data_IF_703163590426
#
_entry.id   IF_703163590426
#
_cell.length_a   1.000
_cell.length_b   1.000
_cell.length_c   1.000
_cell.angle_alpha   90.00
_cell.angle_beta   90.00
_cell.angle_gamma   90.00
#
_symmetry.space_group_name_H-M   'P 1'
#
loop_
_entity.id
_entity.type
_entity.pdbx_description
1 polymer ?
#
# COMPACT_ATOMS: atom_id res chain seq x y z
N UNK A 1 26.77 -43.43 36.42
CA UNK A 1 27.58 -42.79 36.06
C UNK A 1 27.44 -42.35 34.97
N UNK A 2 27.78 -41.36 34.21
CA UNK A 2 27.94 -39.61 34.65
C UNK A 2 27.04 -38.82 34.61
N UNK A 3 26.46 -37.67 35.27
CA UNK A 3 25.37 -36.19 35.22
C UNK A 3 26.85 -35.26 34.62
N UNK A 4 26.39 -34.48 33.73
CA UNK A 4 25.79 -33.08 34.19
C UNK A 4 26.06 -31.83 32.62
N UNK A 5 24.45 -31.56 32.51
CA UNK A 5 24.48 -30.67 32.61
C UNK A 5 25.07 -29.54 31.86
N UNK A 6 24.63 -28.07 31.40
CA UNK A 6 22.98 -27.56 31.51
C UNK A 6 23.16 -26.53 30.41
N UNK A 7 22.07 -26.14 29.40
CA UNK A 7 20.94 -24.86 30.12
C UNK A 7 20.04 -24.76 28.85
N UNK A 8 18.84 -25.23 28.97
CA UNK A 8 17.90 -24.15 29.17
C UNK A 8 17.12 -23.48 27.98
N UNK A 9 15.32 -23.43 28.19
CA UNK A 9 14.32 -23.35 28.77
C UNK A 9 13.19 -22.98 27.24
N UNK A 10 11.94 -23.78 28.36
CA UNK A 10 10.96 -24.87 27.57
C UNK A 10 9.37 -23.90 26.57
N UNK A 11 9.45 -24.83 25.27
CA UNK A 11 7.96 -24.57 25.29
C UNK A 11 6.85 -24.63 26.51
N UNK A 12 6.41 -23.59 26.60
CA UNK A 12 4.81 -23.69 27.23
C UNK A 12 4.20 -22.55 26.67
N UNK A 13 3.23 -22.57 26.24
CA UNK A 13 1.94 -21.72 25.84
C UNK A 13 0.95 -22.82 26.29
N UNK A 14 0.01 -22.56 27.30
CA UNK A 14 -1.26 -23.45 27.83
C UNK A 14 -2.44 -22.98 27.34
N UNK A 15 -3.35 -23.71 26.94
CA UNK A 15 -4.63 -24.03 26.52
C UNK A 15 -5.50 -22.59 26.00
N UNK A 16 -6.02 -22.46 25.58
CA UNK A 16 -7.71 -21.70 25.46
C UNK A 16 -8.71 -22.51 26.04
N UNK A 17 -9.58 -22.62 27.04
CA UNK A 17 -10.93 -23.49 27.51
C UNK A 17 -12.08 -22.26 26.65
N UNK A 18 -12.34 -23.10 25.95
CA UNK A 18 -13.91 -23.24 25.36
C UNK A 18 -15.17 -23.40 27.31
N UNK A 19 -16.38 -22.89 27.00
CA UNK A 19 -17.73 -23.16 27.15
C UNK A 19 -18.42 -21.90 28.07
N UNK A 20 -19.60 -22.17 28.05
CA UNK A 20 -20.74 -21.74 27.19
C UNK A 20 -22.25 -21.54 27.53
N UNK A 21 -23.02 -21.27 26.51
CA UNK A 21 -24.21 -21.08 26.37
C UNK A 21 -24.65 -20.27 26.49
N UNK A 22 -25.54 -19.36 25.86
CA UNK A 22 -26.97 -19.44 25.59
C UNK A 22 -27.46 -19.00 23.97
N UNK A 23 -28.35 -19.82 23.46
CA UNK A 23 -29.82 -19.85 22.21
C UNK A 23 -30.05 -18.58 21.67
N UNK A 24 -30.46 -18.46 21.02
CA UNK A 24 -32.40 -18.92 20.47
C UNK A 24 -31.78 -18.95 18.83
N UNK A 25 -32.81 -19.96 18.42
CA UNK A 25 -33.56 -20.71 17.28
C UNK A 25 -34.41 -19.69 16.02
N UNK A 26 -34.02 -20.21 14.68
CA UNK A 26 -34.89 -20.88 14.21
C UNK A 26 -34.59 -20.41 12.96
N UNK A 27 -34.19 -21.61 11.73
CA UNK A 27 -34.98 -22.47 11.78
C UNK A 27 -33.87 -23.16 10.16
N UNK A 28 -33.69 -24.80 10.13
CA UNK A 28 -32.98 -25.69 9.33
C UNK A 28 -34.45 -25.74 8.56
N UNK A 29 -34.71 -25.96 6.77
CA UNK A 29 -34.98 -27.38 6.29
C UNK A 29 -34.20 -27.32 5.43
N UNK A 30 -33.47 -28.06 5.34
CA UNK A 30 -33.27 -29.45 4.79
C UNK A 30 -33.58 -29.12 2.76
N UNK A 31 -33.07 -29.75 1.51
CA UNK A 31 -31.78 -30.65 1.84
C UNK A 31 -31.94 -30.63 0.09
N UNK A 32 -30.60 -31.27 -0.23
CA UNK A 32 -30.07 -32.11 -1.37
C UNK A 32 -30.33 -31.06 -2.92
N UNK A 33 -29.06 -30.74 -3.37
CA UNK A 33 -28.53 -31.38 -4.32
C UNK A 33 -27.30 -30.95 -4.63
N UNK A 34 -26.55 -31.25 -4.04
CA UNK A 34 -24.62 -31.66 -4.44
C UNK A 34 -25.20 -32.85 -5.71
N UNK A 35 -25.22 -32.09 -7.02
CA UNK A 35 -25.00 -32.58 -8.24
C UNK A 35 -24.86 -31.76 -9.52
N UNK A 36 -24.06 -30.13 -9.93
CA UNK A 36 -23.59 -29.62 -10.37
C UNK A 36 -22.17 -29.73 -10.47
N UNK A 37 -21.13 -30.89 -10.90
CA UNK A 37 -20.07 -30.72 -11.44
C UNK A 37 -19.76 -29.83 -12.97
N UNK A 38 -18.89 -29.18 -12.93
CA UNK A 38 -19.21 -28.00 -13.77
C UNK A 38 -18.68 -28.68 -15.29
N UNK A 39 -19.11 -29.01 -16.43
CA UNK A 39 -18.32 -29.92 -17.15
C UNK A 39 -17.37 -29.10 -17.93
N UNK A 40 -17.00 -28.20 -17.40
CA UNK A 40 -15.82 -27.40 -17.88
C UNK A 40 -14.12 -27.91 -17.22
N UNK A 41 -14.70 -28.43 -15.91
CA UNK A 41 -13.04 -28.88 -15.00
C UNK A 41 -13.07 -30.47 -15.89
N UNK A 42 -13.53 -31.01 -17.06
CA UNK A 42 -12.78 -32.45 -17.22
C UNK A 42 -12.10 -32.36 -18.59
N UNK A 43 -11.93 -30.99 -19.07
CA UNK A 43 -11.37 -31.01 -20.37
C UNK A 43 -9.32 -30.47 -20.29
N UNK A 44 -9.42 -30.21 -18.77
CA UNK A 44 -7.98 -29.45 -18.31
C UNK A 44 -6.77 -30.65 -17.87
N UNK A 45 -6.78 -31.92 -18.53
CA UNK A 45 -5.80 -32.93 -18.41
C UNK A 45 -4.42 -32.82 -19.61
N UNK A 46 -3.15 -31.94 -19.16
CA UNK A 46 -2.57 -32.01 -19.95
C UNK A 46 -1.46 -33.33 -19.88
N UNK A 47 -0.77 -33.79 -20.62
CA UNK A 47 -0.06 -35.31 -20.55
C UNK A 47 1.10 -35.02 -19.66
N UNK A 48 1.21 -36.42 -18.64
CA UNK A 48 2.16 -36.78 -17.94
C UNK A 48 3.71 -35.86 -18.03
N UNK A 49 4.15 -35.81 -19.26
CA UNK A 49 4.86 -35.23 -20.00
C UNK A 49 5.40 -34.03 -19.78
N UNK A 50 4.33 -33.13 -20.08
CA UNK A 50 4.21 -31.50 -19.50
C UNK A 50 4.62 -31.54 -17.70
N UNK A 51 4.42 -32.22 -17.27
CA UNK A 51 4.55 -31.77 -15.41
C UNK A 51 5.92 -32.46 -15.38
N UNK A 52 6.71 -33.25 -16.03
CA UNK A 52 8.06 -34.07 -15.57
C UNK A 52 9.00 -32.88 -16.47
N UNK A 53 8.52 -32.29 -17.25
CA UNK A 53 9.76 -31.03 -17.60
C UNK A 53 9.70 -29.84 -16.92
N UNK A 54 8.73 -29.59 -16.31
CA UNK A 54 8.09 -28.27 -15.13
C UNK A 54 9.57 -28.75 -14.02
N UNK A 55 9.23 -30.01 -13.46
CA UNK A 55 10.13 -30.36 -12.30
C UNK A 55 12.06 -29.67 -12.40
N UNK A 56 12.20 -30.30 -13.62
CA UNK A 56 13.88 -29.96 -14.16
C UNK A 56 14.23 -28.63 -14.18
N UNK A 57 13.27 -27.36 -14.12
CA UNK A 57 13.69 -26.09 -14.48
C UNK A 57 13.57 -25.89 -13.29
N UNK A 58 13.14 -26.15 -12.12
CA UNK A 58 12.88 -25.62 -10.75
C UNK A 58 14.15 -26.12 -9.78
N UNK A 59 14.65 -27.31 -10.33
CA UNK A 59 15.63 -28.15 -9.60
C UNK A 59 16.96 -27.70 -10.08
N UNK A 60 17.07 -26.35 -11.39
CA UNK A 60 18.51 -26.05 -11.42
C UNK A 60 18.17 -24.70 -11.17
N UNK A 61 17.57 -23.59 -10.85
CA UNK A 61 17.99 -22.17 -10.43
C UNK A 61 18.62 -21.93 -9.37
N UNK A 62 19.06 -23.34 -8.46
CA UNK A 62 19.98 -22.84 -7.63
C UNK A 62 21.77 -23.17 -7.58
N UNK A 63 22.13 -22.34 -8.72
CA UNK A 63 22.80 -22.32 -8.74
C UNK A 63 23.81 -21.07 -9.36
N UNK A 64 24.69 -20.45 -8.43
CA UNK A 64 25.21 -19.39 -8.77
C UNK A 64 25.75 -19.28 -10.14
N UNK A 65 25.40 -17.89 -10.86
CA UNK A 65 26.80 -17.18 -11.77
C UNK A 65 28.34 -17.49 -12.13
N UNK A 66 27.93 -17.80 -13.62
CA UNK A 66 29.23 -16.60 -14.53
C UNK A 66 28.07 -16.52 -16.15
N UNK A 67 28.61 -15.82 -17.23
CA UNK A 67 28.01 -15.48 -18.14
C UNK A 67 29.41 -16.41 -19.06
N UNK A 68 28.69 -17.32 -19.48
CA UNK A 68 29.62 -18.13 -20.56
C UNK A 68 29.61 -17.52 -22.39
N UNK A 69 30.26 -17.07 -22.86
CA UNK A 69 30.61 -16.43 -24.51
C UNK A 69 30.68 -18.21 -24.71
N UNK A 70 30.12 -18.68 -25.87
CA UNK A 70 30.99 -19.28 -26.74
C UNK A 70 30.23 -19.79 -28.33
N UNK A 71 30.79 -18.73 -28.91
CA UNK A 71 30.98 -19.04 -30.36
C UNK A 71 31.38 -20.79 -31.38
N UNK A 72 30.63 -21.31 -32.01
CA UNK A 72 31.01 -22.32 -33.03
C UNK A 72 29.95 -24.08 -33.21
N UNK A 73 29.91 -23.91 -33.98
CA UNK A 73 28.73 -24.83 -35.01
C UNK A 73 29.54 -26.27 -34.19
N UNK A 74 28.76 -27.28 -34.18
CA UNK A 74 28.54 -28.57 -35.02
C UNK A 74 27.13 -29.13 -34.69
N UNK A 75 26.99 -30.06 -35.19
CA UNK A 75 25.29 -30.25 -35.23
C UNK A 75 25.85 -32.09 -35.04
N UNK A 76 25.20 -32.56 -34.09
CA UNK A 76 25.06 -33.62 -34.33
C UNK A 76 23.26 -33.92 -33.07
N UNK A 77 22.28 -34.66 -33.52
CA UNK A 77 21.24 -35.45 -33.50
C UNK A 77 20.18 -34.34 -31.64
N UNK A 78 19.53 -34.08 -31.99
CA UNK A 78 18.48 -33.65 -31.15
C UNK A 78 17.76 -34.52 -30.61
N UNK A 79 17.97 -33.99 -29.20
CA UNK A 79 16.77 -35.00 -28.39
C UNK A 79 15.82 -34.08 -27.84
N UNK A 80 15.01 -34.37 -28.20
CA UNK A 80 13.38 -33.45 -28.19
C UNK A 80 13.24 -32.12 -26.90
N UNK A 81 13.48 -31.35 -27.94
CA UNK A 81 13.50 -29.74 -27.08
C UNK A 81 12.15 -29.70 -27.23
N UNK A 82 11.34 -29.92 -25.87
CA UNK A 82 10.28 -29.44 -25.16
C UNK A 82 10.92 -28.27 -24.27
N UNK A 83 11.31 -27.08 -25.37
CA UNK A 83 11.53 -25.46 -25.42
C UNK A 83 10.81 -25.10 -24.40
N UNK A 84 11.47 -23.64 -24.19
CA UNK A 84 10.74 -22.66 -23.13
C UNK A 84 9.69 -22.04 -23.21
N UNK A 85 8.38 -22.66 -23.77
CA UNK A 85 7.23 -22.35 -24.66
C UNK A 85 5.94 -22.76 -23.53
N UNK A 86 6.19 -22.74 -22.30
CA UNK A 86 4.97 -23.14 -21.61
C UNK A 86 4.11 -22.17 -21.09
N UNK A 87 5.02 -21.21 -20.48
CA UNK A 87 4.97 -20.01 -19.88
C UNK A 87 5.17 -18.75 -20.60
N UNK A 88 6.33 -19.07 -21.47
CA UNK A 88 6.88 -17.69 -22.58
C UNK A 88 5.35 -17.62 -23.42
N UNK A 89 4.64 -18.43 -24.30
CA UNK A 89 4.25 -18.29 -25.37
C UNK A 89 2.49 -18.26 -24.79
N UNK A 90 1.53 -17.21 -24.80
CA UNK A 90 1.06 -17.05 -23.61
C UNK A 90 -0.53 -17.06 -25.06
N UNK A 91 0.46 -17.37 -26.70
CA UNK A 91 -0.60 -16.94 -27.46
C UNK A 91 -2.13 -18.03 -27.48
N UNK A 92 -2.12 -18.61 -27.20
CA UNK A 92 -2.89 -19.81 -27.03
C UNK A 92 -3.47 -20.19 -25.80
N UNK A 93 -2.86 -19.65 -24.47
CA UNK A 93 -3.14 -19.59 -22.72
C UNK A 93 -4.40 -19.29 -22.62
N UNK A 94 -5.10 -20.00 -22.30
CA UNK A 94 -6.36 -19.19 -21.09
C UNK A 94 -6.29 -18.22 -20.19
N UNK A 95 -6.36 -17.74 -19.77
CA UNK A 95 -5.78 -16.54 -18.07
C UNK A 95 -6.30 -18.06 -17.24
N UNK A 96 -7.53 -18.79 -17.19
CA UNK A 96 -7.85 -19.62 -16.31
C UNK A 96 -6.50 -20.63 -16.07
N UNK A 97 -6.13 -21.18 -17.21
CA UNK A 97 -4.96 -21.86 -17.21
C UNK A 97 -3.66 -21.37 -16.39
N UNK A 98 -3.18 -20.23 -17.40
CA UNK A 98 -1.98 -19.19 -16.77
C UNK A 98 -2.44 -19.29 -15.62
N UNK A 99 -3.36 -18.50 -14.81
CA UNK A 99 -3.24 -18.67 -13.42
C UNK A 99 -2.95 -20.11 -12.72
N UNK A 100 -3.80 -20.95 -12.99
CA UNK A 100 -3.41 -22.06 -12.51
C UNK A 100 -2.42 -22.46 -12.48
N UNK A 101 -1.73 -22.48 -13.86
CA UNK A 101 -0.16 -22.54 -13.93
C UNK A 101 0.97 -22.00 -13.07
N UNK A 102 0.33 -20.69 -12.53
CA UNK A 102 1.45 -19.72 -11.64
C UNK A 102 0.94 -20.26 -10.25
N UNK A 103 -0.23 -20.67 -9.93
CA UNK A 103 -0.61 -21.34 -8.82
C UNK A 103 0.45 -22.63 -8.43
N UNK A 104 0.65 -23.11 -9.20
CA UNK A 104 1.25 -24.73 -9.23
C UNK A 104 2.52 -24.81 -8.88
N UNK A 105 3.44 -23.35 -9.68
CA UNK A 105 4.49 -22.77 -9.62
C UNK A 105 4.99 -22.49 -8.36
N UNK A 106 4.18 -21.29 -7.82
CA UNK A 106 3.98 -20.77 -6.12
C UNK A 106 4.26 -22.31 -5.03
N UNK A 107 2.85 -23.14 -5.60
CA UNK A 107 2.86 -24.18 -4.39
C UNK A 107 4.11 -24.88 -4.23
N UNK A 108 4.65 -25.57 -5.39
CA UNK A 108 5.44 -26.04 -5.97
C UNK A 108 7.13 -26.05 -5.40
N UNK A 109 7.12 -24.03 -5.58
CA UNK A 109 8.56 -23.65 -4.72
C UNK A 109 9.23 -23.83 -3.82
N UNK A 110 10.63 -24.71 -3.73
CA UNK A 110 11.25 -24.90 -2.62
C UNK A 110 11.64 -23.63 -1.94
N UNK A 111 11.54 -22.38 -2.68
CA UNK A 111 12.44 -21.30 -2.00
C UNK A 111 11.09 -20.58 -1.06
N UNK A 112 11.90 -19.34 -0.32
CA UNK A 112 11.16 -18.38 0.59
C UNK A 112 9.87 -17.75 -0.14
N UNK A 113 8.99 -17.44 0.50
CA UNK A 113 7.79 -17.38 -0.47
C UNK A 113 8.05 -15.51 -0.82
N UNK A 114 9.16 -14.39 -0.47
CA UNK A 114 9.37 -13.41 -1.11
C UNK A 114 10.33 -14.14 -2.26
N UNK A 115 10.60 -14.64 -2.44
CA UNK A 115 11.57 -14.99 -3.80
C UNK A 115 10.69 -15.46 -4.61
N UNK A 116 9.62 -16.45 -4.40
CA UNK A 116 9.29 -17.17 -5.38
C UNK A 116 7.69 -16.14 -5.58
N UNK A 117 7.75 -15.20 -5.05
CA UNK A 117 6.91 -13.93 -5.57
C UNK A 117 7.54 -12.95 -6.43
N UNK A 118 8.92 -12.86 -6.36
CA UNK A 118 9.88 -12.12 -7.37
C UNK A 118 10.24 -12.69 -8.79
N UNK A 119 10.45 -14.30 -8.45
CA UNK A 119 10.45 -15.09 -9.92
C UNK A 119 9.32 -15.01 -9.94
N UNK A 120 8.10 -15.35 -9.53
CA UNK A 120 7.30 -15.21 -10.94
C UNK A 120 6.59 -14.02 -11.29
N UNK A 121 6.87 -13.05 -10.51
CA UNK A 121 6.87 -11.51 -11.12
C UNK A 121 7.63 -11.61 -12.02
N UNK A 122 9.11 -11.73 -12.11
CA UNK A 122 9.76 -11.70 -13.27
C UNK A 122 9.09 -12.80 -14.82
N UNK A 123 8.96 -13.78 -14.46
CA UNK A 123 8.14 -14.70 -15.48
C UNK A 123 6.89 -14.23 -16.15
N UNK A 124 5.85 -13.00 -15.33
CA UNK A 124 4.71 -12.95 -15.98
C UNK A 124 5.26 -11.81 -16.53
N UNK A 125 5.92 -10.96 -16.21
CA UNK A 125 6.31 -9.76 -16.87
C UNK A 125 7.46 -10.52 -18.29
N UNK A 126 8.02 -11.60 -18.46
CA UNK A 126 8.82 -11.91 -19.43
C UNK A 126 7.45 -12.60 -20.37
N UNK A 127 6.00 -13.41 -20.06
CA UNK A 127 5.55 -13.74 -20.98
C UNK A 127 4.69 -12.81 -21.39
N UNK A 128 4.37 -11.42 -20.66
CA UNK A 128 3.70 -10.34 -21.12
C UNK A 128 4.66 -9.31 -22.48
N UNK A 129 5.76 -9.63 -22.34
CA UNK A 129 6.75 -9.38 -23.35
C UNK A 129 6.45 -10.18 -24.84
N UNK A 130 6.25 -11.53 -24.99
CA UNK A 130 5.83 -12.00 -25.77
C UNK A 130 4.57 -11.99 -26.69
N UNK A 131 3.66 -10.97 -25.80
CA UNK A 131 2.64 -10.63 -26.77
C UNK A 131 1.61 -11.19 -26.97
N UNK A 132 0.83 -11.60 -25.35
CA UNK A 132 -0.22 -12.75 -25.52
C UNK A 132 -1.59 -12.22 -26.13
N UNK A 133 -2.17 -13.06 -26.72
CA UNK A 133 -3.50 -12.76 -27.69
C UNK A 133 -4.71 -12.83 -26.73
N UNK A 134 -5.48 -11.46 -26.57
CA UNK A 134 -5.36 -10.51 -27.78
C UNK A 134 -4.51 -9.31 -27.70
N UNK A 135 -3.65 -9.16 -26.19
CA UNK A 135 -3.01 -8.19 -26.08
C UNK A 135 -2.82 -8.06 -24.54
N UNK A 136 -1.33 -7.91 -24.07
CA UNK A 136 -1.40 -8.33 -22.86
C UNK A 136 -2.00 -7.30 -21.93
N UNK A 137 -2.61 -6.17 -21.71
CA UNK A 137 -3.43 -5.50 -20.89
C UNK A 137 -4.79 -5.94 -21.17
N UNK A 138 -5.30 -6.82 -22.55
CA UNK A 138 -6.84 -7.29 -21.73
C UNK A 138 -6.51 -9.01 -21.79
N UNK A 139 -5.40 -9.42 -21.38
CA UNK A 139 -5.18 -10.48 -20.86
C UNK A 139 -5.01 -10.75 -19.34
N UNK A 140 -4.37 -9.44 -19.28
CA UNK A 140 -4.41 -9.08 -17.65
C UNK A 140 -5.49 -9.14 -16.88
N UNK A 141 -6.38 -7.88 -17.63
CA UNK A 141 -7.58 -7.94 -17.35
C UNK A 141 -8.50 -9.03 -17.39
N UNK A 142 -8.87 -9.80 -18.24
CA UNK A 142 -8.81 -11.19 -17.89
C UNK A 142 -8.67 -12.15 -16.77
N UNK A 143 -7.27 -12.17 -16.62
CA UNK A 143 -6.91 -12.87 -15.68
C UNK A 143 -7.21 -12.34 -14.13
N UNK A 144 -7.46 -11.08 -13.85
CA UNK A 144 -7.84 -10.49 -12.79
C UNK A 144 -9.51 -10.73 -12.33
N UNK A 145 -10.52 -11.19 -13.76
CA UNK A 145 -11.33 -11.22 -13.70
C UNK A 145 -11.96 -12.71 -13.11
N UNK A 146 -11.09 -13.60 -13.46
CA UNK A 146 -10.82 -14.92 -12.93
C UNK A 146 -10.19 -14.98 -11.79
N UNK A 147 -9.33 -14.28 -11.46
CA UNK A 147 -8.73 -14.65 -9.92
C UNK A 147 -9.27 -15.30 -8.84
N UNK A 148 -10.63 -14.50 -8.44
CA UNK A 148 -10.94 -15.16 -7.62
C UNK A 148 -11.61 -16.39 -7.27
N UNK A 149 -11.37 -17.55 -8.47
CA UNK A 149 -11.52 -18.76 -8.56
C UNK A 149 -10.63 -19.61 -7.63
N UNK A 150 -9.29 -18.52 -7.34
CA UNK A 150 -8.24 -18.88 -6.64
C UNK A 150 -8.09 -18.75 -5.36
N UNK A 151 -9.60 -18.34 -4.36
CA UNK A 151 -9.71 -18.27 -3.03
C UNK A 151 -8.51 -17.23 -2.30
N UNK A 152 -8.30 -18.37 -1.72
CA UNK A 152 -6.54 -17.77 -1.17
C UNK A 152 -5.28 -17.05 -1.69
N UNK A 153 -5.01 -17.33 -3.06
CA UNK A 153 -4.31 -16.76 -3.59
C UNK A 153 -4.41 -16.16 -4.26
N UNK A 154 -5.77 -15.26 -4.02
CA UNK A 154 -5.97 -14.19 -5.13
C UNK A 154 -5.24 -13.02 -4.90
N UNK A 155 -5.40 -12.48 -3.25
CA UNK A 155 -4.57 -11.06 -3.07
C UNK A 155 -3.49 -11.11 -3.54
N UNK A 156 -2.52 -12.13 -3.11
CA UNK A 156 -1.40 -12.11 -3.22
C UNK A 156 -1.51 -11.89 -5.32
N UNK A 157 -1.74 -12.61 -6.08
CA UNK A 157 -1.67 -12.91 -7.45
C UNK A 157 -2.27 -11.68 -7.91
N UNK A 158 -2.98 -11.08 -7.68
CA UNK A 158 -3.90 -10.17 -7.73
C UNK A 158 -2.91 -8.65 -8.10
N UNK A 159 -1.81 -8.80 -6.83
CA UNK A 159 -0.73 -8.13 -6.81
C UNK A 159 0.57 -7.89 -7.57
N UNK A 160 0.90 -9.48 -7.55
CA UNK A 160 1.59 -10.43 -8.82
C UNK A 160 1.34 -9.36 -10.09
N UNK A 161 0.52 -10.07 -10.46
CA UNK A 161 0.21 -9.52 -11.93
C UNK A 161 -0.59 -8.18 -11.92
N UNK A 162 -1.10 -7.40 -11.63
CA UNK A 162 -0.73 -5.74 -11.47
C UNK A 162 0.34 -5.26 -11.56
N UNK A 163 1.26 -5.57 -10.83
CA UNK A 163 2.80 -5.27 -10.40
C UNK A 163 3.35 -5.41 -11.89
N UNK A 164 3.27 -6.69 -12.24
CA UNK A 164 4.16 -7.28 -13.62
C UNK A 164 3.68 -6.56 -14.60
N UNK A 165 2.53 -6.42 -14.96
CA UNK A 165 1.46 -5.34 -16.27
C UNK A 165 2.49 -3.32 -15.72
N UNK A 166 2.39 -3.36 -14.35
CA UNK A 166 2.40 -1.95 -14.33
C UNK A 166 4.45 -1.37 -14.75
N UNK A 167 4.54 -3.02 -14.76
CA UNK A 167 6.26 -2.83 -14.97
C UNK A 167 6.39 -2.51 -16.44
N UNK A 168 5.61 -3.60 -17.25
CA UNK A 168 5.62 -3.27 -18.75
C UNK A 168 4.79 -2.75 -19.33
N UNK A 169 3.71 -1.65 -18.79
CA UNK A 169 4.10 -0.72 -19.42
C UNK A 169 4.92 0.49 -19.01
N UNK A 170 5.48 0.58 -17.98
CA UNK A 170 6.64 1.65 -17.88
C UNK A 170 7.19 1.09 -19.05
N UNK A 171 8.04 0.41 -19.36
CA UNK A 171 8.67 -0.26 -20.24
C UNK A 171 8.53 0.66 -21.94
N UNK A 172 7.26 1.16 -22.28
CA UNK A 172 6.92 1.71 -23.31
C UNK A 172 6.21 0.51 -24.37
N UNK A 173 5.80 -0.72 -23.56
CA UNK A 173 5.43 -1.72 -24.78
C UNK A 173 3.63 -1.08 -25.03
N UNK A 174 3.80 -1.28 -26.26
CA UNK A 174 2.59 -0.55 -26.71
C UNK A 174 1.22 -1.09 -26.26
N UNK A 175 0.19 -0.16 -26.17
CA UNK A 175 -0.87 -0.72 -25.25
C UNK A 175 -1.74 -0.84 -26.50
N UNK A 176 -1.56 -2.18 -27.00
CA UNK A 176 -2.69 -2.99 -28.27
C UNK A 176 -3.68 -3.28 -27.42
N UNK A 177 -5.13 -2.46 -27.64
CA UNK A 177 -6.23 -3.02 -27.37
C UNK A 177 -6.44 -2.20 -25.70
N UNK A 178 -5.93 -0.97 -25.37
CA UNK A 178 -6.29 -0.63 -24.16
C UNK A 178 -7.74 -0.01 -24.38
N UNK A 179 -8.34 0.32 -25.13
CA UNK A 179 -9.95 0.97 -25.01
C UNK A 179 -10.47 -0.33 -24.55
N UNK A 180 -10.51 -1.76 -25.19
CA UNK A 180 -10.63 -2.95 -24.89
C UNK A 180 -10.46 -3.58 -23.50
N UNK A 181 -9.45 -2.85 -22.83
CA UNK A 181 -8.64 -3.31 -21.70
C UNK A 181 -9.67 -2.25 -20.46
N UNK A 182 -9.42 -1.28 -21.02
CA UNK A 182 -10.47 -0.06 -19.94
C UNK A 182 -11.70 -0.61 -19.75
N UNK A 183 -12.46 -0.84 -20.98
CA UNK A 183 -14.09 -1.32 -20.83
C UNK A 183 -14.12 -2.98 -20.12
N UNK A 184 -12.85 -3.89 -20.18
CA UNK A 184 -13.06 -4.97 -19.39
C UNK A 184 -12.70 -4.47 -17.80
N UNK A 185 -11.57 -3.65 -17.44
CA UNK A 185 -12.00 -3.24 -16.11
C UNK A 185 -12.84 -2.50 -15.35
N UNK A 186 -13.68 -2.41 -16.50
CA UNK A 186 -15.48 -1.36 -15.67
C UNK A 186 -15.65 -2.23 -15.23
N UNK A 187 -15.91 -3.29 -16.32
CA UNK A 187 -16.93 -4.02 -15.93
C UNK A 187 -16.46 -4.85 -15.05
N UNK A 188 -15.29 -5.66 -14.83
CA UNK A 188 -14.74 -5.91 -13.52
C UNK A 188 -15.30 -5.09 -12.73
N UNK A 189 -15.00 -3.87 -12.43
CA UNK A 189 -15.32 -3.13 -11.01
C UNK A 189 -17.22 -2.66 -10.77
N UNK A 190 -17.42 -2.79 -12.06
CA UNK A 190 -19.22 -3.07 -11.67
C UNK A 190 -19.21 -4.50 -10.93
N UNK A 191 -18.98 -5.68 -11.41
CA UNK A 191 -18.92 -6.54 -10.85
C UNK A 191 -18.43 -6.88 -9.48
N UNK A 192 -17.63 -6.12 -8.97
CA UNK A 192 -17.16 -5.80 -7.23
C UNK A 192 -18.24 -5.44 -6.86
N UNK A 193 -18.94 -4.17 -7.30
CA UNK A 193 -19.41 -3.04 -6.70
C UNK A 193 -20.61 -3.89 -6.31
N UNK A 194 -21.24 -4.76 -7.14
CA UNK A 194 -22.84 -5.43 -7.40
C UNK A 194 -22.45 -6.50 -6.38
N UNK A 195 -21.30 -6.69 -5.77
CA UNK A 195 -21.01 -7.96 -5.11
C UNK A 195 -20.84 -9.35 -5.83
N UNK A 196 -21.03 -9.43 -6.94
CA UNK A 196 -20.90 -10.37 -7.62
C UNK A 196 -19.57 -11.39 -7.81
N UNK A 197 -18.58 -10.95 -7.59
CA UNK A 197 -17.07 -11.01 -7.66
C UNK A 197 -16.17 -10.20 -6.44
N UNK A 198 -15.73 -11.20 -5.71
CA UNK A 198 -15.32 -10.79 -4.66
C UNK A 198 -13.61 -10.66 -4.56
N UNK A 199 -13.59 -9.33 -4.45
CA UNK A 199 -11.70 -9.20 -4.73
C UNK A 199 -11.62 -8.05 -3.15
N UNK A 200 -10.49 -8.21 -2.85
CA UNK A 200 -9.88 -6.84 -1.19
C UNK A 200 -10.19 -5.36 -2.29
N UNK A 201 -10.60 -4.76 -1.40
CA UNK A 201 -10.99 -3.06 -2.13
C UNK A 201 -9.63 -2.64 -2.31
N UNK A 202 -8.47 -2.58 -1.79
CA UNK A 202 -7.42 -2.18 -2.46
C UNK A 202 -6.94 -2.30 -3.88
N UNK A 203 -7.42 -3.85 -3.96
CA UNK A 203 -6.97 -4.22 -5.45
C UNK A 203 -8.06 -4.11 -6.13
N UNK A 204 -9.21 -3.49 -6.01
CA UNK A 204 -10.22 -2.57 -6.59
C UNK A 204 -9.43 -1.12 -7.53
N UNK A 205 -8.76 -0.50 -6.00
CA UNK A 205 -8.16 0.51 -6.68
C UNK A 205 -7.31 0.43 -7.57
N UNK A 206 -6.52 -0.08 -6.92
CA UNK A 206 -5.24 -0.52 -8.10
C UNK A 206 -5.76 -0.92 -9.56
N UNK A 207 -6.76 -1.49 -10.01
CA UNK A 207 -7.27 -2.19 -10.88
C UNK A 207 -7.47 -0.67 -11.62
N UNK A 208 -8.20 0.24 -11.31
CA UNK A 208 -8.51 1.45 -11.93
C UNK A 208 -7.79 2.08 -12.08
N UNK A 209 -6.64 2.18 -11.36
CA UNK A 209 -5.41 3.23 -11.42
C UNK A 209 -4.51 2.62 -12.28
N UNK A 210 -4.52 1.08 -13.00
CA UNK A 210 -3.64 0.38 -13.79
C UNK A 210 -4.10 0.95 -15.21
N UNK A 211 -5.29 0.48 -15.24
CA UNK A 211 -5.94 0.95 -16.03
C UNK A 211 -6.57 2.32 -16.73
N UNK A 212 -6.68 3.12 -15.90
CA UNK A 212 -6.81 4.73 -15.95
C UNK A 212 -8.47 4.25 -16.44
N UNK A 213 -9.32 3.93 -15.19
CA UNK A 213 -10.82 3.09 -16.11
C UNK A 213 -11.05 4.79 -15.76
N UNK A 214 -11.85 5.95 -16.19
CA UNK A 214 -13.05 6.74 -16.01
C UNK A 214 -14.75 6.69 -15.73
N UNK A 215 -15.06 7.42 -15.61
CA UNK A 215 -16.63 7.59 -15.83
C UNK A 215 -17.08 7.19 -16.80
N UNK A 216 -16.81 7.60 -17.94
CA UNK A 216 -17.26 7.12 -19.16
C UNK A 216 -17.54 5.69 -19.53
N UNK A 217 -15.93 5.18 -19.31
CA UNK A 217 -15.30 3.60 -19.48
C UNK A 217 -16.40 2.67 -18.42
N UNK A 218 -16.90 3.54 -17.41
CA UNK A 218 -18.22 2.46 -16.54
C UNK A 218 -19.56 2.38 -16.88
N UNK A 219 -19.67 3.72 -17.59
CA UNK A 219 -20.99 4.25 -18.27
C UNK A 219 -21.27 3.05 -19.18
N UNK A 220 -19.77 3.15 -20.40
CA UNK A 220 -19.89 2.02 -21.42
C UNK A 220 -20.27 0.65 -21.02
N UNK A 221 -19.49 0.55 -19.97
CA UNK A 221 -19.70 -0.87 -19.48
C UNK A 221 -21.22 -1.42 -18.84
N UNK A 222 -21.61 -0.51 -18.32
CA UNK A 222 -23.54 -0.43 -17.53
C UNK A 222 -24.46 -0.97 -19.21
N UNK A 223 -23.93 -0.10 -20.14
CA UNK A 223 -24.96 -0.10 -21.47
C UNK A 223 -24.58 -1.15 -22.27
N UNK A 224 -23.50 -1.56 -22.33
CA UNK A 224 -23.04 -2.59 -23.69
C UNK A 224 -22.53 -1.83 -24.85
N UNK A 225 -22.93 -0.56 -24.92
CA UNK A 225 -22.91 0.27 -25.80
C UNK A 225 -21.69 0.61 -26.21
N UNK A 226 -21.57 0.35 -27.85
CA UNK A 226 -20.46 0.49 -28.94
C UNK A 226 -20.48 2.29 -29.37
N UNK A 227 -21.57 2.97 -29.34
CA UNK A 227 -21.96 3.89 -29.95
C UNK A 227 -21.74 5.53 -29.28
N UNK A 228 -21.35 6.64 -30.00
CA UNK A 228 -20.53 7.57 -29.81
C UNK A 228 -21.90 8.86 -29.50
N UNK A 229 -23.42 8.29 -28.59
CA UNK A 229 -24.25 8.83 -27.99
C UNK A 229 -23.36 9.99 -26.70
N UNK A 230 -24.12 10.88 -26.62
CA UNK A 230 -23.69 11.78 -25.46
C UNK A 230 -23.71 11.29 -24.28
N UNK A 231 -22.83 10.63 -23.89
CA UNK A 231 -22.96 9.88 -22.35
C UNK A 231 -22.96 11.13 -21.13
N UNK A 232 -24.15 10.16 -20.80
CA UNK A 232 -24.36 11.11 -19.14
C UNK A 232 -24.02 10.24 -18.21
N UNK A 233 -22.33 10.83 -18.13
CA UNK A 233 -21.56 10.41 -17.10
C UNK A 233 -22.32 10.54 -15.73
N UNK A 234 -23.71 10.88 -15.53
CA UNK A 234 -24.13 11.40 -14.25
C UNK A 234 -24.66 10.15 -13.34
N UNK A 235 -25.23 8.86 -14.29
CA UNK A 235 -25.62 7.61 -13.69
C UNK A 235 -24.05 6.68 -12.98
N UNK A 236 -22.99 6.90 -13.86
CA UNK A 236 -21.84 6.50 -13.61
C UNK A 236 -21.08 6.78 -12.13
N UNK A 237 -21.41 8.40 -12.33
CA UNK A 237 -20.99 8.93 -10.80
C UNK A 237 -22.04 8.49 -9.59
N UNK A 238 -23.33 8.88 -9.96
CA UNK A 238 -24.73 7.71 -8.82
C UNK A 238 -23.90 6.81 -8.37
N UNK A 239 -23.57 5.79 -8.78
CA UNK A 239 -23.22 4.31 -8.88
C UNK A 239 -21.97 4.02 -8.01
N UNK A 240 -21.02 5.10 -8.62
CA UNK A 240 -19.65 5.11 -7.95
C UNK A 240 -20.00 6.08 -6.25
N UNK A 241 -20.62 7.09 -5.88
CA UNK A 241 -21.49 7.33 -5.18
C UNK A 241 -21.98 6.98 -4.00
N UNK A 242 -22.91 6.11 -4.88
CA UNK A 242 -22.90 4.84 -3.79
C UNK A 242 -22.41 4.17 -3.20
N UNK A 243 -21.64 3.24 -3.70
CA UNK A 243 -20.54 2.73 -3.46
C UNK A 243 -19.96 3.18 -2.33
N UNK A 244 -19.12 4.36 -2.72
CA UNK A 244 -18.74 5.12 -1.46
C UNK A 244 -19.45 5.72 -0.25
N UNK A 245 -20.77 5.70 -0.29
CA UNK A 245 -21.25 5.81 0.72
C UNK A 245 -21.34 4.66 1.51
N UNK A 246 -21.27 3.40 0.94
CA UNK A 246 -21.14 2.33 1.56
C UNK A 246 -20.01 1.82 2.14
N UNK A 247 -18.93 2.44 1.50
CA UNK A 247 -17.47 1.96 2.02
C UNK A 247 -17.14 2.54 3.48
N UNK A 248 -17.94 4.51 3.38
CA UNK A 248 -18.23 5.24 5.03
C UNK A 248 -18.75 4.57 5.51
N UNK A 249 -19.78 3.78 5.52
CA UNK A 249 -20.69 3.31 6.25
C UNK A 249 -20.26 1.93 7.05
N UNK A 250 -18.75 1.38 6.02
CA UNK A 250 -18.19 0.26 6.29
C UNK A 250 -16.93 0.64 7.22
N UNK A 251 -16.87 1.77 7.43
CA UNK A 251 -15.28 2.51 8.19
C UNK A 251 -14.19 2.35 6.67
N UNK A 252 -14.25 1.77 5.88
CA UNK A 252 -13.29 2.01 4.32
C UNK A 252 -12.91 3.07 4.22
N UNK A 253 -12.58 4.23 5.16
CA UNK A 253 -12.33 5.27 4.21
C UNK A 253 -10.77 5.04 3.34
N UNK A 254 -10.00 5.08 3.38
CA UNK A 254 -9.18 4.99 2.43
C UNK A 254 -9.67 4.89 1.59
N UNK A 255 -10.05 3.83 1.02
CA UNK A 255 -10.75 3.09 0.01
C UNK A 255 -11.53 4.20 -0.75
N UNK A 256 -12.42 4.92 -0.40
CA UNK A 256 -13.44 5.72 -0.24
C UNK A 256 -12.65 7.75 -0.34
N UNK A 257 -11.61 7.37 -0.07
CA UNK A 257 -11.26 8.81 -0.27
C UNK A 257 -9.99 8.23 -1.94
N UNK A 258 -9.73 6.99 -1.58
CA UNK A 258 -8.71 6.75 -3.11
C UNK A 258 -10.12 6.93 -4.50
N UNK A 259 -11.31 6.65 -4.40
CA UNK A 259 -12.51 6.61 -5.36
C UNK A 259 -12.27 7.78 -5.89
N UNK A 260 -12.59 8.70 -4.11
CA UNK A 260 -13.29 10.57 -4.68
C UNK A 260 -12.08 10.73 -5.73
N UNK A 261 -10.86 10.78 -5.04
CA UNK A 261 -9.54 11.03 -5.82
C UNK A 261 -9.40 10.66 -7.55
N UNK A 262 -9.67 9.59 -7.61
CA UNK A 262 -9.65 8.90 -8.88
C UNK A 262 -10.82 9.50 -10.00
N UNK A 263 -11.45 9.75 -9.37
CA UNK A 263 -13.25 9.99 -10.68
C UNK A 263 -13.04 11.25 -9.90
N UNK A 264 -12.41 12.04 -9.51
CA UNK A 264 -12.28 13.42 -9.14
C UNK A 264 -13.70 13.90 -8.68
N UNK A 265 -14.68 13.43 -8.12
CA UNK A 265 -15.49 14.00 -7.17
C UNK A 265 -15.03 14.60 -5.69
N UNK A 266 -15.75 15.54 -5.60
CA UNK A 266 -14.95 17.04 -4.73
C UNK A 266 -16.40 17.27 -3.51
N UNK A 267 -17.45 16.43 -3.57
CA UNK A 267 -18.74 16.42 -2.97
C UNK A 267 -18.76 16.54 -1.60
N UNK A 268 -18.88 17.64 -0.52
CA UNK A 268 -18.70 17.04 1.20
C UNK A 268 -17.46 17.84 1.51
N UNK A 269 -16.78 18.32 1.08
CA UNK A 269 -14.84 18.47 1.41
C UNK A 269 -14.54 18.71 3.19
N UNK A 270 -15.20 19.61 3.83
CA UNK A 270 -15.34 19.49 5.22
C UNK A 270 -15.92 18.45 5.92
N UNK A 271 -17.61 18.50 5.66
CA UNK A 271 -18.05 17.45 6.80
C UNK A 271 -18.01 15.86 6.85
N UNK A 272 -17.32 15.62 5.31
CA UNK A 272 -16.04 14.24 5.03
C UNK A 272 -15.25 14.14 6.10
N UNK A 273 -14.63 15.51 5.81
CA UNK A 273 -12.78 15.32 6.38
C UNK A 273 -13.36 15.34 7.84
N UNK A 274 -14.12 16.23 8.67
CA UNK A 274 -14.72 15.51 10.18
C UNK A 274 -15.38 14.29 10.46
N UNK A 275 -16.16 13.76 9.62
CA UNK A 275 -16.40 12.51 10.09
C UNK A 275 -15.22 11.52 9.71
N UNK A 276 -14.14 11.67 8.93
CA UNK A 276 -12.80 11.10 9.19
C UNK A 276 -12.42 11.02 10.40
N UNK A 277 -12.41 12.45 10.87
CA UNK A 277 -11.49 12.70 12.31
C UNK A 277 -12.21 12.45 13.67
N UNK A 278 -13.87 12.00 13.63
CA UNK A 278 -14.51 11.40 14.81
C UNK A 278 -13.86 10.03 14.25
N UNK A 279 -14.00 9.67 13.42
CA UNK A 279 -13.44 7.57 13.19
C UNK A 279 -12.15 7.82 13.72
N UNK A 280 -10.93 9.03 13.66
CA UNK A 280 -10.02 8.56 13.90
C UNK A 280 -9.07 8.00 13.14
N UNK A 281 -9.66 8.44 11.71
CA UNK A 281 -8.87 7.90 10.40
C UNK A 281 -7.94 8.97 9.80
N UNK A 282 -6.91 9.29 10.34
CA UNK A 282 -6.06 10.23 10.09
C UNK A 282 -5.65 10.27 9.09
N UNK A 283 -5.09 9.24 8.63
CA UNK A 283 -4.26 8.80 7.11
C UNK A 283 -5.35 9.50 6.23
N UNK A 284 -6.67 9.14 5.97
CA UNK A 284 -7.55 9.30 4.86
C UNK A 284 -7.95 10.32 5.40
N UNK A 285 -7.99 11.16 6.12
CA UNK A 285 -8.56 12.60 6.61
C UNK A 285 -6.84 13.12 5.93
N UNK A 286 -5.82 12.97 6.36
CA UNK A 286 -4.66 13.73 5.12
C UNK A 286 -4.60 14.00 3.83
N UNK A 287 -5.35 12.31 3.25
CA UNK A 287 -5.08 12.05 1.96
C UNK A 287 -6.40 12.90 1.27
N UNK A 288 -7.38 13.00 2.06
CA UNK A 288 -8.50 13.85 1.32
C UNK A 288 -8.53 15.27 1.11
N UNK A 289 -7.70 15.79 2.53
CA UNK A 289 -7.48 17.08 2.25
C UNK A 289 -5.94 17.36 1.59
N UNK A 290 -5.57 16.88 1.30
CA UNK A 290 -4.60 16.78 0.37
C UNK A 290 -5.09 17.23 -1.20
N UNK A 291 -6.32 16.09 -1.39
CA UNK A 291 -7.05 16.50 -2.27
C UNK A 291 -7.84 17.49 -2.84
N UNK A 292 -8.12 17.85 -1.91
CA UNK A 292 -9.29 18.91 -1.87
C UNK A 292 -8.49 20.37 -1.84
N UNK A 293 -7.13 20.64 -1.36
CA UNK A 293 -6.42 21.20 -0.90
C UNK A 293 -6.11 22.29 -0.26
N UNK A 294 -5.18 23.50 -0.23
CA UNK A 294 -4.90 24.25 1.32
C UNK A 294 -6.31 24.68 1.85
N UNK A 295 -7.68 24.77 1.92
CA UNK A 295 -8.60 25.17 3.06
C UNK A 295 -8.79 24.09 3.41
N UNK A 296 -9.18 22.67 3.10
CA UNK A 296 -9.46 21.51 3.46
C UNK A 296 -7.90 21.20 4.58
N UNK A 297 -6.80 21.52 4.04
CA UNK A 297 -5.78 21.10 5.27
C UNK A 297 -5.76 22.42 6.16
N UNK A 298 -5.93 23.41 6.04
CA UNK A 298 -6.52 24.60 7.36
C UNK A 298 -7.20 23.44 8.28
N UNK A 299 -8.16 23.60 7.46
CA UNK A 299 -9.36 22.98 8.98
C UNK A 299 -8.49 21.41 9.39
N UNK A 300 -8.12 20.86 8.80
CA UNK A 300 -7.45 19.30 9.30
C UNK A 300 -6.24 19.87 10.29
N UNK A 301 -5.47 20.93 10.36
CA UNK A 301 -4.48 21.49 11.27
C UNK A 301 -5.15 21.86 12.20
N UNK A 302 -6.25 22.57 12.12
CA UNK A 302 -7.30 23.18 13.22
C UNK A 302 -7.56 21.80 14.09
N UNK A 303 -8.55 21.17 13.59
CA UNK A 303 -8.82 19.76 13.88
C UNK A 303 -7.66 18.78 14.70
N UNK A 304 -6.62 18.91 14.30
CA UNK A 304 -5.46 18.38 14.73
C UNK A 304 -5.49 18.82 16.25
N UNK A 305 -5.35 20.70 16.42
CA UNK A 305 -4.70 21.24 17.24
C UNK A 305 -5.84 21.10 18.60
N UNK A 306 -7.57 21.32 18.37
CA UNK A 306 -8.37 21.04 18.92
C UNK A 306 -9.07 19.86 19.81
N UNK A 307 -8.06 18.43 19.08
CA UNK A 307 -8.25 17.23 19.65
C UNK A 307 -6.50 16.79 20.09
N UNK A 308 -5.66 18.43 20.50
CA UNK A 308 -4.35 18.07 21.05
C UNK A 308 -3.58 16.78 20.51
N UNK A 309 -2.91 16.76 19.05
CA UNK A 309 -2.91 16.08 18.48
C UNK A 309 -1.63 16.56 17.75
N UNK A 310 -0.59 18.03 18.35
CA UNK A 310 0.68 18.20 18.10
C UNK A 310 1.05 18.38 17.11
N UNK A 311 1.89 16.81 17.01
CA UNK A 311 2.26 15.76 16.27
C UNK A 311 2.10 16.10 14.73
N UNK A 312 0.72 15.96 14.72
CA UNK A 312 -0.16 15.76 13.75
C UNK A 312 0.06 16.77 13.03
N UNK A 313 -0.74 17.69 13.87
CA UNK A 313 -0.64 18.92 12.94
C UNK A 313 0.66 19.90 12.50
N UNK A 314 1.50 19.44 12.89
CA UNK A 314 3.38 20.00 12.59
C UNK A 314 3.72 19.48 11.27
N UNK A 315 3.36 17.91 11.31
CA UNK A 315 3.80 17.20 10.32
C UNK A 315 2.97 17.50 9.27
N UNK A 316 1.86 17.59 8.85
CA UNK A 316 0.93 18.11 7.80
C UNK A 316 1.39 19.91 7.66
N UNK A 317 1.32 20.96 8.46
CA UNK A 317 1.75 22.22 8.02
C UNK A 317 3.49 21.80 7.88
N UNK A 318 4.12 21.02 7.86
CA UNK A 318 5.47 20.94 7.33
C UNK A 318 5.40 20.41 6.10
N UNK A 319 4.87 19.16 5.30
CA UNK A 319 4.65 18.69 4.50
C UNK A 319 4.10 19.63 3.54
N UNK A 320 2.96 20.39 3.10
CA UNK A 320 2.03 21.20 2.53
C UNK A 320 2.48 23.04 2.80
N UNK A 321 3.90 23.04 3.02
CA UNK A 321 4.44 24.30 3.51
C UNK A 321 3.09 25.17 4.06
N UNK A 322 2.54 24.89 5.03
CA UNK A 322 1.72 26.01 5.42
C UNK A 322 1.89 26.84 6.65
N UNK A 323 3.64 27.06 6.65
CA UNK A 323 4.15 27.76 7.88
C UNK A 323 3.74 29.16 8.31
N UNK A 324 3.27 29.82 7.11
CA UNK A 324 2.45 31.38 7.12
C UNK A 324 1.24 31.13 7.46
N UNK A 325 0.56 30.10 7.40
CA UNK A 325 -0.83 30.20 8.14
C UNK A 325 -0.71 30.27 9.23
N UNK A 326 -0.23 29.10 9.62
CA UNK A 326 0.26 28.61 11.17
C UNK A 326 1.46 28.83 12.27
N UNK A 327 1.83 29.67 12.04
CA UNK A 327 3.22 30.17 12.75
C UNK A 327 3.55 29.70 14.13
N UNK A 328 2.46 29.85 15.07
CA UNK A 328 2.31 30.08 16.20
C UNK A 328 2.85 28.43 17.03
N UNK A 329 1.67 27.85 15.88
CA UNK A 329 1.67 25.95 15.89
C UNK A 329 2.92 25.39 15.31
N UNK A 330 3.69 25.80 14.51
CA UNK A 330 4.81 25.28 14.26
C UNK A 330 5.69 26.24 15.26
N UNK A 331 5.91 27.13 15.45
CA UNK A 331 6.70 27.23 16.98
C UNK A 331 6.82 26.40 18.28
N UNK A 332 5.81 26.42 18.89
CA UNK A 332 5.29 25.73 19.92
C UNK A 332 6.10 24.51 19.46
N UNK A 333 5.45 23.44 19.01
CA UNK A 333 5.69 22.60 18.98
C UNK A 333 7.15 22.14 18.53
N UNK A 334 7.77 23.00 17.78
CA UNK A 334 9.53 23.03 17.72
C UNK A 334 10.09 22.88 19.06
N UNK A 335 9.63 24.05 20.06
CA UNK A 335 9.98 24.70 21.83
C UNK A 335 9.88 23.59 22.18
N UNK A 336 8.55 22.56 22.33
CA UNK A 336 8.22 21.82 22.77
C UNK A 336 8.61 20.64 22.86
N UNK A 337 9.43 19.77 21.91
CA UNK A 337 10.50 19.18 21.43
C UNK A 337 11.56 19.56 21.94
N UNK A 338 12.25 20.83 22.09
CA UNK A 338 14.05 21.00 22.27
C UNK A 338 13.38 21.16 23.97
N UNK A 339 12.43 21.67 24.49
CA UNK A 339 12.66 21.84 25.65
C UNK A 339 12.38 20.22 26.59
N UNK A 340 12.14 19.28 26.09
CA UNK A 340 11.99 17.91 25.90
C UNK A 340 13.68 17.18 25.58
N UNK A 341 13.93 17.64 24.89
CA UNK A 341 15.70 17.17 24.81
C UNK A 341 16.38 17.91 25.80
N UNK A 342 16.42 19.10 25.79
CA UNK A 342 16.81 19.78 27.29
C UNK A 342 16.98 19.29 28.63
N UNK A 343 15.43 18.78 29.09
CA UNK A 343 15.16 18.13 29.98
C UNK A 343 15.94 16.71 30.32
N UNK A 344 16.20 16.13 29.27
CA UNK A 344 17.15 15.01 29.00
C UNK A 344 18.26 14.81 28.99
N UNK A 345 18.71 16.14 28.83
CA UNK A 345 20.33 16.75 28.91
C UNK A 345 21.09 16.63 27.69
N UNK A 346 19.78 16.29 26.23
CA UNK A 346 20.91 16.23 24.86
C UNK A 346 20.93 17.08 24.29
N UNK A 347 22.11 17.83 24.77
CA UNK A 347 22.03 19.23 24.32
C UNK A 347 22.68 19.29 22.49
N UNK A 348 23.76 18.64 22.95
CA UNK A 348 24.13 18.66 21.11
C UNK A 348 22.97 18.79 20.13
N UNK A 349 22.19 17.13 20.18
CA UNK A 349 21.10 16.67 19.78
C UNK A 349 19.98 17.93 19.45
N UNK A 350 19.74 18.70 20.65
CA UNK A 350 18.90 20.12 20.96
C UNK A 350 19.18 21.22 19.75
N UNK A 351 21.12 21.43 19.89
CA UNK A 351 21.55 22.71 18.97
C UNK A 351 21.67 22.13 17.61
N UNK A 352 21.60 21.15 17.33
CA UNK A 352 21.93 20.49 15.32
C UNK A 352 20.63 20.16 14.77
N UNK A 353 19.53 20.63 15.75
CA UNK A 353 17.71 20.71 15.22
C UNK A 353 17.29 22.20 14.61
N UNK A 354 18.53 23.45 15.73
CA UNK A 354 17.48 24.76 15.97
C UNK A 354 19.06 25.35 15.25
N UNK A 355 19.89 25.30 14.87
CA UNK A 355 20.87 25.51 14.59
C UNK A 355 20.67 26.45 13.19
N UNK A 356 19.98 26.09 12.14
CA UNK A 356 18.94 27.12 11.52
C UNK A 356 18.11 28.09 11.68
N UNK A 357 17.62 28.18 12.18
CA UNK A 357 16.82 29.29 13.68
C UNK A 357 16.89 30.05 14.58
N UNK A 358 17.36 31.30 14.45
CA UNK A 358 17.68 31.95 15.53
C UNK A 358 16.87 32.26 16.76
N UNK A 359 15.52 31.84 16.78
CA UNK A 359 14.78 32.06 17.89
C UNK A 359 14.85 31.15 18.17
N UNK A 360 14.76 29.94 17.75
CA UNK A 360 15.10 28.54 18.81
C UNK A 360 16.45 28.21 19.31
N UNK A 361 17.28 28.91 18.52
CA UNK A 361 18.52 29.02 19.18
C UNK A 361 18.73 29.97 20.40
N UNK A 362 18.06 31.17 20.38
CA UNK A 362 17.97 31.81 21.69
C UNK A 362 17.26 30.81 22.72
N UNK A 363 16.20 30.34 22.70
CA UNK A 363 15.29 29.90 23.42
C UNK A 363 16.02 28.41 24.24
N UNK A 364 16.56 27.98 23.29
CA UNK A 364 17.85 26.84 23.33
C UNK A 364 18.74 27.43 24.64
N UNK A 365 19.25 28.49 24.50
CA UNK A 365 20.36 29.01 25.56
C UNK A 365 19.34 29.54 26.54
N UNK A 366 18.25 29.71 26.48
CA UNK A 366 17.33 30.46 27.82
C UNK A 366 17.34 28.81 28.69
N UNK A 367 16.58 27.77 27.79
CA UNK A 367 16.67 26.45 28.41
C UNK A 367 18.14 25.83 29.30
N UNK A 368 19.09 26.45 28.89
CA UNK A 368 20.22 26.39 29.31
C UNK A 368 20.70 26.52 30.46
N UNK A 369 20.13 28.17 30.58
CA UNK A 369 20.40 29.26 31.60
C UNK A 369 19.45 28.36 32.83
N UNK A 370 18.60 28.20 32.55
CA UNK A 370 17.20 27.72 33.35
C UNK A 370 17.98 26.51 34.28
N UNK A 371 18.53 25.38 33.43
CA UNK A 371 18.63 24.40 34.05
C UNK A 371 20.14 24.67 34.54
N UNK A 372 21.28 25.51 34.44
CA UNK A 372 22.00 25.75 34.99
C UNK A 372 23.34 25.57 34.49
N UNK A 373 23.40 25.12 33.01
CA UNK A 373 24.36 24.73 32.81
C UNK A 373 24.99 26.19 32.07
N UNK A 374 25.93 26.86 32.64
CA UNK A 374 25.84 27.93 32.25
C UNK A 374 27.74 27.69 31.27
N UNK A 375 28.28 26.64 31.37
CA UNK A 375 29.44 26.18 30.05
C UNK A 375 28.41 25.67 28.86
N UNK A 376 27.52 25.27 28.67
CA UNK A 376 27.16 25.04 27.30
C UNK A 376 26.15 26.80 26.88
N UNK A 377 25.80 27.64 27.63
CA UNK A 377 25.14 28.90 27.54
C UNK A 377 26.45 29.70 27.02
N UNK A 378 27.82 29.73 27.48
CA UNK A 378 29.23 30.35 26.66
C UNK A 378 28.94 29.61 25.88
N UNK A 379 29.14 28.27 25.37
CA UNK A 379 29.33 27.94 24.33
C UNK A 379 28.55 28.09 23.13
N UNK A 380 27.44 27.80 22.89
CA UNK A 380 26.05 28.39 22.45
C UNK A 380 26.32 30.01 21.86
N UNK A 381 26.50 30.98 22.83
CA UNK A 381 26.72 31.93 22.83
C UNK A 381 28.12 32.53 21.67
N UNK A 382 28.59 31.66 21.97
CA UNK A 382 30.44 31.93 21.41
C UNK A 382 30.49 31.61 19.44
N UNK A 383 29.74 30.27 19.72
CA UNK A 383 29.47 29.42 18.52
C UNK A 383 28.59 30.14 17.56
N UNK A 384 27.74 31.20 17.87
CA UNK A 384 26.41 31.39 17.27
C UNK A 384 26.38 33.11 17.75
N UNK A 385 27.72 33.76 18.09
CA UNK A 385 27.27 35.19 18.33
C UNK A 385 26.27 35.82 18.76
N UNK A 386 25.65 35.04 20.08
CA UNK A 386 24.50 35.79 20.27
C UNK A 386 24.47 36.74 21.39
N UNK A 387 24.33 38.21 21.32
CA UNK A 387 24.50 38.75 22.14
C UNK A 387 23.04 38.71 23.30
N UNK A 388 23.48 39.73 24.53
CA UNK A 388 22.45 39.38 25.59
C UNK A 388 22.29 38.50 26.42
N UNK A 389 23.26 37.44 26.22
CA UNK A 389 23.19 36.29 27.20
C UNK A 389 24.55 36.75 28.09
N UNK A 390 25.21 37.60 28.03
CA UNK A 390 26.83 37.64 28.35
C UNK A 390 27.08 37.64 29.77
N UNK A 391 25.66 37.87 30.28
CA UNK A 391 25.95 38.31 31.84
C UNK A 391 25.20 37.41 32.64
N UNK A 392 25.07 35.85 32.45
CA UNK A 392 24.71 34.95 33.22
C UNK A 392 25.54 35.08 35.07
N UNK A 393 26.61 35.38 34.60
CA UNK A 393 27.46 35.09 36.24
C UNK A 393 26.66 36.26 36.64
N UNK A 394 26.15 37.95 36.23
CA UNK A 394 25.21 38.61 37.26
C UNK A 394 23.61 38.26 37.57
N UNK A 395 23.45 37.30 36.25
CA UNK A 395 21.83 36.87 36.39
C UNK A 395 21.58 36.16 37.92
N UNK A 396 22.71 35.18 38.29
CA UNK A 396 22.53 34.18 39.31
C UNK A 396 22.19 34.82 40.61
N UNK A 397 22.32 35.97 41.02
CA UNK A 397 21.62 36.92 41.89
C UNK A 397 20.10 36.89 41.74
N UNK A 398 19.13 37.47 40.69
CA UNK A 398 17.90 37.58 40.56
C UNK A 398 16.79 36.65 40.20
N UNK A 399 17.57 35.56 39.80
CA UNK A 399 16.34 34.38 39.59
C UNK A 399 15.07 34.14 40.39
N UNK A 400 13.98 34.48 40.28
CA UNK A 400 12.85 33.86 41.39
C UNK A 400 12.71 32.56 41.28
N UNK A 401 12.46 31.88 42.51
CA UNK A 401 12.83 30.49 43.00
C UNK A 401 11.80 28.89 42.40
N UNK A 402 10.84 30.11 41.11
CA UNK A 402 9.87 29.22 40.45
C UNK A 402 10.64 28.78 39.36
N UNK A 403 11.59 27.55 39.18
CA UNK A 403 12.21 26.85 38.27
C UNK A 403 11.17 26.22 37.47
N UNK A 404 11.42 26.45 35.99
CA UNK A 404 10.51 25.67 35.11
C UNK A 404 10.41 24.39 34.65
N UNK A 405 11.90 23.46 35.44
CA UNK A 405 12.68 22.84 34.76
C UNK A 405 12.65 22.08 36.77
N UNK A 406 11.59 21.14 37.13
CA UNK A 406 11.96 20.73 38.10
C UNK A 406 12.83 19.05 37.63
N UNK A 407 13.97 19.31 37.80
CA UNK A 407 15.17 18.19 37.90
C UNK A 407 15.11 17.29 39.08
#
# INVERSE_FOLDING_TARGET
MMKCLLWSIPCAFLPCKMYPHHDASRKHSKLSNSRLANPLLQLLCPSPGFFYFWFLQLSTMGLNGKPLHLHSRNKVQHPLAVSRHAFGDLSNVSPVVFLYLLKECYVYGTCKATAKFRVLQQQVFESLCNDPRPGAAIFVAQCLYVLPIFESHCDGFSHLIISALRRFLKVGNGMKGILKAKLLAAKLFLAIVDGTLVHEERILVKILELFDVSLSNIEKAMFDTDEKDQTCQEMAKVLVEQYILRLVESQSYMTAVSLLEHFSIRESGESFLLKMMESQQYRAAEKWATFMGKPILCTLVQEYVDRKLPKHAFDVIRQHNLRKEFPEIYHQYKESKLKKLAEQGCWDVAEARVKDDPQLLEYLVYLAMEAGYMEKVEELCERYSLEGFINAKALEANFPKDRYLQL
#
